data_IF_750227976681
#
_entry.id   IF_750227976681
#
_cell.length_a   1.000
_cell.length_b   1.000
_cell.length_c   1.000
_cell.angle_alpha   90.00
_cell.angle_beta   90.00
_cell.angle_gamma   90.00
#
_symmetry.space_group_name_H-M   'P 1'
#
loop_
_entity.id
_entity.type
_entity.pdbx_description
1 polymer ?
#
# COMPACT_ATOMS: atom_id res chain seq x y z
N UNK A 1 -2.04 -22.99 -3.54
CA UNK A 1 -1.92 -22.03 -4.60
C UNK A 1 -2.97 -20.50 -4.38
N UNK A 2 -1.92 -19.42 -3.41
CA UNK A 2 -2.89 -18.43 -3.42
C UNK A 2 -2.62 -17.46 -4.61
N UNK A 3 -3.68 -17.15 -5.50
CA UNK A 3 -3.81 -16.05 -6.18
C UNK A 3 -3.88 -14.72 -5.58
N UNK A 4 -2.79 -14.03 -5.74
CA UNK A 4 -3.32 -12.85 -5.31
C UNK A 4 -4.26 -11.82 -6.12
N UNK A 5 -5.34 -11.15 -5.77
CA UNK A 5 -5.94 -10.42 -6.70
C UNK A 5 -5.16 -9.74 -7.22
N UNK A 6 -5.49 -9.68 -9.11
CA UNK A 6 -5.21 -8.98 -9.86
C UNK A 6 -6.02 -7.64 -9.76
N UNK A 7 -5.37 -6.65 -9.90
CA UNK A 7 -6.12 -5.43 -9.82
C UNK A 7 -5.33 -4.16 -11.13
N UNK A 8 -6.77 -3.75 -11.43
CA UNK A 8 -6.25 -2.77 -12.05
C UNK A 8 -6.20 -1.09 -11.79
N UNK A 9 -5.35 -0.48 -12.80
CA UNK A 9 -5.36 0.82 -12.63
C UNK A 9 -6.27 1.58 -13.54
N UNK A 10 -6.84 2.03 -12.52
CA UNK A 10 -8.09 3.36 -13.89
C UNK A 10 -7.19 4.44 -14.48
N UNK A 11 -8.13 5.05 -15.23
CA UNK A 11 -7.60 6.15 -15.83
C UNK A 11 -6.49 6.95 -15.72
N UNK A 12 -6.41 7.32 -13.86
CA UNK A 12 -5.71 8.13 -13.72
C UNK A 12 -4.38 7.45 -12.74
N UNK A 13 -4.56 5.89 -13.27
CA UNK A 13 -2.88 5.49 -12.53
C UNK A 13 -3.58 5.06 -11.10
N UNK A 14 -4.63 5.50 -10.98
CA UNK A 14 -4.93 4.84 -9.44
C UNK A 14 -5.10 3.52 -9.02
N UNK A 15 -5.00 2.27 -8.11
CA UNK A 15 -5.38 1.05 -7.74
C UNK A 15 -6.14 1.04 -6.15
N UNK A 16 -7.51 0.36 -6.71
CA UNK A 16 -8.53 0.74 -5.45
C UNK A 16 -7.60 -0.90 -4.66
N UNK A 17 -6.89 -0.11 -3.03
CA UNK A 17 -6.50 -1.40 -2.11
C UNK A 17 -7.56 -2.01 -1.71
N UNK A 18 -8.20 -3.33 -1.64
CA UNK A 18 -8.67 -3.87 -0.91
C UNK A 18 -9.11 -3.45 0.81
N UNK A 19 -10.19 -3.57 0.57
CA UNK A 19 -10.50 -3.04 2.17
C UNK A 19 -9.92 -4.75 3.31
N UNK A 20 -9.61 -5.20 3.11
CA UNK A 20 -9.23 -6.39 3.97
C UNK A 20 -7.30 -6.22 3.95
N UNK A 21 -6.76 -5.49 3.11
CA UNK A 21 -5.21 -5.14 3.04
C UNK A 21 -5.36 -3.96 3.81
N UNK A 22 -6.22 -3.03 3.72
CA UNK A 22 -6.41 -1.81 4.74
C UNK A 22 -5.97 -2.19 6.11
N UNK A 23 -7.51 -2.74 6.33
CA UNK A 23 -7.47 -3.20 7.79
C UNK A 23 -6.41 -3.94 8.56
N UNK A 24 -5.55 -4.94 7.77
CA UNK A 24 -4.78 -5.36 8.01
C UNK A 24 -3.19 -4.54 7.84
N UNK A 25 -3.16 -3.90 7.40
CA UNK A 25 -2.09 -2.68 8.16
C UNK A 25 -2.27 -1.42 8.25
N UNK A 26 -3.68 -0.95 9.33
CA UNK A 26 -4.13 0.15 9.57
C UNK A 26 -3.85 1.09 8.85
N UNK A 27 -4.39 1.22 7.31
CA UNK A 27 -4.17 2.10 6.56
C UNK A 27 -5.38 3.01 6.62
N UNK A 28 -5.59 4.51 6.63
CA UNK A 28 -6.09 5.12 6.76
C UNK A 28 -6.58 5.93 5.63
N UNK A 29 -7.46 6.63 5.34
CA UNK A 29 -7.98 7.78 4.50
C UNK A 29 -6.94 8.82 4.72
N UNK A 30 -6.34 9.58 3.97
CA UNK A 30 -5.43 10.33 4.74
C UNK A 30 -3.34 10.04 4.99
N UNK A 31 -3.52 8.77 5.05
CA UNK A 31 -1.98 8.18 5.12
C UNK A 31 -1.45 8.25 4.16
N UNK A 32 -0.12 8.82 4.12
CA UNK A 32 1.15 8.97 3.32
C UNK A 32 1.63 7.35 3.06
N UNK A 33 1.62 7.34 1.85
CA UNK A 33 2.18 5.59 1.52
C UNK A 33 3.73 5.97 0.55
N UNK A 34 4.76 5.52 0.68
CA UNK A 34 6.02 5.00 0.04
C UNK A 34 5.40 4.20 -1.03
N UNK A 35 5.52 4.52 -2.59
CA UNK A 35 5.78 3.86 -3.37
C UNK A 35 7.30 3.55 -3.70
N UNK A 36 8.00 2.31 -3.93
CA UNK A 36 8.74 2.05 -4.60
C UNK A 36 8.68 0.64 -5.90
N UNK A 37 9.69 0.88 -6.73
CA UNK A 37 10.01 -0.41 -7.83
C UNK A 37 10.70 -0.86 -7.44
N UNK A 38 10.33 -2.52 -7.11
CA UNK A 38 11.67 -3.26 -6.72
C UNK A 38 11.54 -4.70 -8.01
N UNK A 39 12.45 -4.56 -8.99
CA UNK A 39 12.14 -5.53 -9.92
C UNK A 39 11.19 -4.90 -10.70
N UNK A 40 10.32 -6.26 -10.75
CA UNK A 40 9.00 -6.17 -11.49
C UNK A 40 7.58 -5.65 -10.92
N UNK A 41 7.94 -5.93 -9.74
CA UNK A 41 7.20 -5.80 -8.47
C UNK A 41 6.61 -3.71 -8.14
N UNK A 42 5.67 -3.67 -7.54
CA UNK A 42 5.46 -2.05 -6.61
C UNK A 42 5.32 -2.63 -5.63
N UNK A 43 6.00 -2.13 -4.73
CA UNK A 43 6.00 -2.39 -3.18
C UNK A 43 5.87 -0.90 -2.58
N UNK A 44 4.25 -1.51 -1.31
CA UNK A 44 3.56 0.03 -1.30
C UNK A 44 4.01 0.03 0.66
N UNK A 45 4.58 1.12 1.09
CA UNK A 45 4.74 0.93 2.49
C UNK A 45 4.19 2.33 3.23
N UNK A 46 3.36 1.74 4.73
CA UNK A 46 3.12 3.16 5.48
C UNK A 46 4.43 4.00 5.42
N UNK A 47 4.21 5.67 5.31
CA UNK A 47 5.58 6.23 5.36
C UNK A 47 4.79 7.60 6.33
N UNK A 48 5.86 7.48 7.86
CA UNK A 48 5.66 8.09 8.86
C UNK A 48 6.34 9.11 8.75
N UNK A 49 6.32 10.41 8.05
CA UNK A 49 6.44 11.88 8.14
C UNK A 49 6.79 12.12 9.58
N UNK A 50 8.11 12.88 9.62
CA UNK A 50 8.63 12.81 11.34
C UNK A 50 7.84 14.25 11.78
N UNK A 51 7.08 14.96 11.03
CA UNK A 51 5.81 16.08 11.65
C UNK A 51 5.07 15.10 11.89
N UNK A 52 4.23 14.28 11.91
CA UNK A 52 3.41 13.29 12.54
C UNK A 52 3.64 12.06 13.04
N UNK A 53 4.01 12.43 14.23
CA UNK A 53 4.63 11.21 15.78
C UNK A 53 3.20 10.41 15.81
N UNK A 54 2.88 9.72 15.14
CA UNK A 54 2.26 8.09 15.58
C UNK A 54 2.90 7.26 15.59
N UNK A 55 3.22 6.81 16.46
CA UNK A 55 3.73 5.43 17.45
C UNK A 55 3.07 4.02 16.26
N UNK A 56 3.44 3.95 15.06
CA UNK A 56 2.97 2.30 14.52
C UNK A 56 3.95 1.64 13.99
N UNK A 57 4.59 0.83 14.37
CA UNK A 57 4.97 -0.37 13.48
C UNK A 57 4.90 -0.69 11.99
N UNK A 58 4.90 0.09 10.93
CA UNK A 58 4.40 -0.09 9.80
C UNK A 58 4.64 -1.74 9.07
N UNK A 59 4.04 -2.07 8.58
CA UNK A 59 3.41 -3.40 7.83
C UNK A 59 3.81 -3.29 6.07
N UNK A 60 4.93 -3.93 5.72
CA UNK A 60 4.83 -3.88 4.56
C UNK A 60 3.49 -4.22 3.64
N UNK A 61 3.46 -3.64 2.38
CA UNK A 61 2.66 -4.85 1.33
C UNK A 61 3.17 -4.48 -0.15
N UNK A 62 3.33 -6.03 -0.80
CA UNK A 62 3.86 -5.56 -2.41
C UNK A 62 2.27 -5.70 -3.26
N UNK A 63 2.75 -4.82 -3.94
CA UNK A 63 1.62 -5.54 -5.48
C UNK A 63 2.17 -5.56 -6.18
N UNK A 64 1.54 -6.81 -7.35
CA UNK A 64 2.59 -7.38 -8.67
C UNK A 64 1.52 -6.59 -9.67
N UNK A 65 1.36 -5.51 -10.28
CA UNK A 65 0.68 -5.26 -11.61
C UNK A 65 0.80 -5.74 -12.97
#
# INVERSE_FOLDING_TARGET
MSSLPTVCLDDKGRVRLPARIRKLLDWRPGDYLAITLVGDEVQIKKEIFPGQLRQGKGKDCFIKI
#
